data_IF_392020392774
#
_entry.id   IF_392020392774
#
_cell.length_a   1.000
_cell.length_b   1.000
_cell.length_c   1.000
_cell.angle_alpha   90.00
_cell.angle_beta   90.00
_cell.angle_gamma   90.00
#
_symmetry.space_group_name_H-M   'P 1'
#
loop_
_entity.id
_entity.type
_entity.pdbx_description
1 polymer ?
#
# COMPACT_ATOMS: atom_id res chain seq x y z
N UNK A 1 12.50 4.36 -0.53
CA UNK A 1 12.82 5.84 0.07
C UNK A 1 12.36 5.17 1.75
N UNK A 2 13.36 5.72 2.31
CA UNK A 2 13.13 5.41 4.10
C UNK A 2 12.26 5.54 4.44
N UNK A 3 11.65 4.46 5.30
CA UNK A 3 10.30 4.87 6.09
C UNK A 3 10.99 5.44 7.41
N UNK A 4 9.88 5.70 8.33
CA UNK A 4 10.28 6.40 9.58
C UNK A 4 10.71 4.53 10.50
N UNK A 5 11.38 5.09 11.10
CA UNK A 5 12.51 4.17 12.17
C UNK A 5 13.61 3.35 11.53
N UNK A 6 13.70 3.99 10.19
CA UNK A 6 14.94 3.57 9.50
C UNK A 6 16.47 3.48 10.20
N UNK A 7 16.90 2.23 9.72
CA UNK A 7 18.37 2.50 10.39
C UNK A 7 19.04 2.52 9.49
N UNK A 8 20.86 2.77 10.35
CA UNK A 8 22.34 3.05 9.25
C UNK A 8 22.48 1.98 8.34
N UNK A 9 21.87 1.04 8.36
CA UNK A 9 22.16 -0.63 7.07
C UNK A 9 20.89 0.05 6.12
N UNK A 10 19.61 0.46 6.81
CA UNK A 10 18.92 0.93 5.20
C UNK A 10 19.61 2.00 4.85
N UNK A 11 19.98 2.83 5.03
CA UNK A 11 20.19 4.59 4.68
C UNK A 11 21.73 3.88 3.22
N UNK A 12 22.35 2.85 4.39
CA UNK A 12 23.41 2.19 3.18
C UNK A 12 23.34 1.52 2.14
N UNK A 13 22.12 0.69 2.16
CA UNK A 13 21.44 0.04 0.91
C UNK A 13 20.57 0.77 0.24
N UNK A 14 20.22 1.80 0.74
CA UNK A 14 19.61 2.91 -0.46
C UNK A 14 20.41 3.61 -0.97
N UNK A 15 21.15 4.36 -0.62
CA UNK A 15 22.51 4.79 -0.71
C UNK A 15 23.71 4.23 -1.87
N UNK A 16 23.26 2.59 -1.81
CA UNK A 16 24.10 1.79 -3.29
C UNK A 16 22.91 1.56 -4.03
N UNK A 17 21.72 1.30 -3.95
CA UNK A 17 20.64 1.58 -4.93
C UNK A 17 20.81 2.75 -5.83
N UNK A 18 20.80 3.60 -5.42
CA UNK A 18 21.50 5.09 -5.95
C UNK A 18 22.82 4.52 -6.85
N UNK A 19 23.94 4.48 -5.86
CA UNK A 19 24.92 4.25 -7.10
C UNK A 19 24.67 3.42 -8.06
N UNK A 20 23.74 2.16 -8.37
CA UNK A 20 23.51 1.25 -8.67
C UNK A 20 22.93 1.93 -10.10
N UNK A 21 21.85 2.83 -9.91
CA UNK A 21 20.52 3.40 -10.97
C UNK A 21 21.83 4.52 -11.92
N UNK A 22 22.37 4.96 -11.04
CA UNK A 22 23.79 6.30 -11.81
C UNK A 22 24.46 5.32 -12.84
N UNK A 23 24.75 4.10 -12.52
CA UNK A 23 26.00 3.25 -13.39
C UNK A 23 24.95 2.33 -14.38
N UNK A 24 23.67 2.51 -14.06
CA UNK A 24 23.34 1.66 -15.40
C UNK A 24 22.65 2.58 -16.67
N UNK A 25 22.49 4.01 -15.72
CA UNK A 25 21.99 5.42 -16.69
C UNK A 25 20.85 5.42 -17.58
N UNK A 26 20.51 5.29 -18.99
CA UNK A 26 19.23 6.10 -19.00
C UNK A 26 18.66 4.40 -19.93
N UNK A 27 17.63 3.83 -19.56
CA UNK A 27 17.25 2.84 -20.82
C UNK A 27 16.02 2.80 -20.75
N UNK A 28 15.39 2.28 -21.71
CA UNK A 28 13.93 2.91 -22.39
C UNK A 28 12.69 1.61 -21.51
N UNK A 29 13.49 0.77 -21.05
CA UNK A 29 13.07 -0.89 -19.80
C UNK A 29 13.35 -0.73 -18.76
N UNK A 30 13.92 0.17 -18.21
CA UNK A 30 14.61 0.29 -17.46
C UNK A 30 14.18 1.72 -16.60
N UNK A 31 13.69 1.45 -15.02
CA UNK A 31 13.20 2.83 -14.75
C UNK A 31 14.08 3.81 -14.01
N UNK A 32 14.12 4.97 -14.97
CA UNK A 32 14.96 6.16 -15.50
C UNK A 32 15.45 6.69 -14.05
N UNK A 33 16.62 7.43 -13.93
CA UNK A 33 17.18 7.86 -12.18
C UNK A 33 16.95 9.77 -13.19
N UNK A 34 16.26 10.38 -12.35
CA UNK A 34 15.85 11.98 -12.85
C UNK A 34 17.10 12.79 -11.76
N UNK A 35 17.27 12.64 -10.13
CA UNK A 35 18.20 13.00 -9.33
C UNK A 35 17.82 12.34 -8.54
N UNK A 36 18.72 13.07 -7.02
CA UNK A 36 19.17 12.50 -5.81
C UNK A 36 18.93 13.77 -4.95
N UNK A 37 18.41 13.85 -3.83
CA UNK A 37 19.05 14.47 -2.74
C UNK A 37 19.86 13.91 -1.29
N UNK A 38 21.16 14.01 -1.27
CA UNK A 38 22.11 13.36 -0.82
C UNK A 38 23.25 14.48 0.40
N UNK A 39 22.06 15.62 0.43
CA UNK A 39 23.01 16.59 1.31
C UNK A 39 22.96 16.22 2.87
N UNK A 40 23.91 16.37 3.46
CA UNK A 40 24.10 16.07 4.89
C UNK A 40 23.49 17.12 5.73
N UNK A 41 22.44 15.94 6.51
CA UNK A 41 21.34 16.68 7.28
C UNK A 41 19.94 16.87 6.46
N UNK A 42 20.08 15.86 5.32
CA UNK A 42 18.90 15.83 5.20
C UNK A 42 18.25 14.38 4.93
N UNK A 43 16.98 14.62 4.10
CA UNK A 43 16.70 12.71 4.08
C UNK A 43 17.26 12.50 2.77
N UNK A 44 17.63 11.01 2.42
CA UNK A 44 18.13 10.69 1.43
C UNK A 44 17.18 10.35 0.15
N UNK A 45 17.10 11.34 -0.49
CA UNK A 45 15.42 10.95 -1.40
C UNK A 45 16.28 10.59 -2.53
N UNK A 46 16.04 9.96 -3.49
CA UNK A 46 15.99 9.00 -5.00
C UNK A 46 14.56 9.52 -5.96
N UNK A 47 14.53 10.37 -6.76
CA UNK A 47 13.87 11.00 -7.60
C UNK A 47 13.94 9.82 -9.09
N UNK A 48 12.83 9.24 -9.99
CA UNK A 48 12.90 8.46 -10.25
C UNK A 48 11.19 8.82 -11.65
N UNK A 49 11.52 8.20 -12.20
CA UNK A 49 10.79 8.44 -13.46
C UNK A 49 9.32 8.15 -12.71
N UNK A 50 8.33 9.24 -13.21
CA UNK A 50 7.02 8.71 -13.12
C UNK A 50 6.16 7.26 -13.51
N UNK A 51 5.56 6.30 -13.21
CA UNK A 51 5.35 4.94 -14.12
C UNK A 51 3.80 5.06 -13.62
N UNK A 52 2.60 5.92 -14.50
CA UNK A 52 1.62 6.17 -14.81
C UNK A 52 0.66 5.13 -14.15
N UNK A 53 1.13 3.95 -14.47
CA UNK A 53 0.22 2.71 -14.67
C UNK A 53 0.54 1.44 -13.35
N UNK A 54 1.60 2.20 -12.53
CA UNK A 54 1.97 2.04 -11.32
C UNK A 54 2.82 -0.51 -11.59
N UNK A 55 3.55 -0.64 -10.84
CA UNK A 55 3.69 -2.31 -11.36
C UNK A 55 2.62 -3.20 -12.44
N UNK A 56 3.25 -3.89 -13.13
CA UNK A 56 2.99 -4.87 -13.99
C UNK A 56 2.14 -5.46 -13.68
N UNK A 57 2.14 -6.17 -12.19
CA UNK A 57 1.47 -7.68 -11.89
C UNK A 57 -0.18 -7.15 -11.48
N UNK A 58 -0.10 -5.54 -10.89
CA UNK A 58 -1.23 -5.03 -10.50
C UNK A 58 -2.19 -4.77 -11.57
N UNK A 59 -1.36 -4.12 -12.38
CA UNK A 59 -1.86 -3.49 -13.71
C UNK A 59 -2.62 -4.68 -14.76
N UNK A 60 -1.94 -5.94 -14.71
CA UNK A 60 -2.65 -7.04 -15.32
C UNK A 60 -3.69 -7.72 -14.84
N UNK A 61 -3.30 -7.88 -13.37
CA UNK A 61 -4.94 -8.18 -12.96
C UNK A 61 -6.06 -7.25 -12.65
N UNK A 62 -5.91 -6.05 -12.64
CA UNK A 62 -7.05 -5.01 -12.98
C UNK A 62 -7.48 -4.95 -14.62
N UNK A 63 -6.81 -5.43 -15.44
CA UNK A 63 -7.30 -5.45 -16.77
C UNK A 63 -7.51 -6.70 -17.40
N UNK A 64 -7.73 -7.98 -16.16
CA UNK A 64 -8.70 -9.64 -17.08
C UNK A 64 -9.65 -9.28 -17.05
N UNK A 65 -10.74 -8.56 -16.85
CA UNK A 65 -11.93 -8.75 -17.30
C UNK A 65 -11.84 -8.12 -18.58
N UNK A 66 -10.92 -7.46 -19.09
CA UNK A 66 -11.31 -6.07 -20.90
C UNK A 66 -9.82 -7.27 -21.60
N UNK A 67 -9.69 -7.74 -21.04
CA UNK A 67 -8.71 -8.77 -22.08
C UNK A 67 -9.25 -9.92 -22.55
N UNK A 68 -9.31 -9.43 -24.18
CA UNK A 68 -10.28 -10.77 -25.12
C UNK A 68 -9.17 -11.24 -25.37
N UNK A 69 -9.07 -12.36 -24.91
CA UNK A 69 -7.16 -13.40 -25.48
C UNK A 69 -7.48 -13.59 -26.78
N UNK A 70 -8.74 -13.04 -27.49
CA UNK A 70 -9.11 -13.93 -28.74
C UNK A 70 -10.06 -13.17 -29.68
N UNK A 71 -9.85 -12.23 -30.43
CA UNK A 71 -10.81 -11.37 -31.06
C UNK A 71 -10.63 -11.96 -32.08
N UNK A 72 -10.35 -13.07 -32.34
CA UNK A 72 -10.87 -14.50 -33.82
C UNK A 72 -10.09 -15.76 -33.38
N UNK A 73 -11.16 -16.44 -32.21
CA UNK A 73 -10.89 -18.31 -32.02
C UNK A 73 -12.50 -18.68 -31.90
N UNK A 74 -12.98 -19.60 -31.95
CA UNK A 74 -13.97 -20.31 -31.90
C UNK A 74 -14.44 -20.15 -30.73
N UNK A 75 -16.03 -20.82 -30.27
CA UNK A 75 -16.62 -20.26 -29.10
C UNK A 75 -15.87 -21.58 -28.09
N UNK A 76 -15.06 -22.57 -28.29
CA UNK A 76 -14.43 -22.86 -27.71
C UNK A 76 -13.13 -23.09 -26.60
N UNK A 77 -12.67 -22.29 -27.39
CA UNK A 77 -11.58 -21.62 -26.71
C UNK A 77 -11.74 -20.62 -25.68
N UNK A 78 -12.44 -19.61 -26.13
CA UNK A 78 -13.35 -18.57 -25.03
C UNK A 78 -14.09 -19.03 -23.80
N UNK A 79 -14.46 -20.57 -23.63
CA UNK A 79 -14.99 -20.94 -22.65
C UNK A 79 -13.74 -21.73 -21.73
N UNK A 80 -13.24 -22.06 -22.30
CA UNK A 80 -11.75 -22.79 -21.81
C UNK A 80 -10.69 -20.96 -20.64
N UNK A 81 -10.61 -20.28 -21.60
CA UNK A 81 -9.53 -19.34 -20.96
C UNK A 81 -10.75 -18.92 -20.18
N UNK A 82 -12.21 -18.54 -20.04
CA UNK A 82 -12.44 -17.92 -18.92
C UNK A 82 -12.17 -18.60 -17.38
N UNK A 83 -13.14 -19.87 -17.70
CA UNK A 83 -12.41 -20.88 -16.96
C UNK A 83 -10.96 -20.90 -15.94
N UNK A 84 -10.49 -20.70 -16.97
CA UNK A 84 -8.66 -20.61 -16.22
C UNK A 84 -8.84 -19.30 -15.65
N UNK A 85 -8.98 -18.27 -16.21
CA UNK A 85 -9.29 -16.22 -15.59
C UNK A 85 -9.95 -17.14 -14.40
N UNK A 86 -11.23 -17.46 -13.88
CA UNK A 86 -11.79 -18.01 -12.74
C UNK A 86 -10.95 -18.91 -11.95
N UNK A 87 -10.73 -20.28 -12.26
CA UNK A 87 -9.64 -21.19 -11.42
C UNK A 87 -8.75 -19.78 -10.76
N UNK A 88 -7.95 -19.01 -11.22
CA UNK A 88 -6.83 -17.97 -10.97
C UNK A 88 -7.46 -17.22 -9.88
N UNK A 89 -8.43 -16.69 -9.41
CA UNK A 89 -9.26 -16.14 -8.62
C UNK A 89 -9.68 -16.86 -7.50
N UNK A 90 -10.25 -17.91 -7.45
CA UNK A 90 -10.59 -18.81 -6.56
C UNK A 90 -9.14 -18.93 -5.31
N UNK A 91 -8.10 -19.05 -6.32
CA UNK A 91 -7.01 -19.40 -5.27
C UNK A 91 -6.46 -18.06 -4.56
N UNK A 92 -6.86 -17.21 -4.52
CA UNK A 92 -6.21 -16.33 -3.73
C UNK A 92 -7.48 -15.29 -2.86
N UNK A 93 -8.75 -15.88 -2.67
CA UNK A 93 -9.65 -15.49 -1.95
C UNK A 93 -9.71 -17.27 -0.71
N UNK A 94 -9.19 -18.33 -1.20
CA UNK A 94 -9.05 -18.70 -0.09
C UNK A 94 -7.96 -18.88 1.13
N UNK A 95 -7.28 -17.34 0.98
CA UNK A 95 -6.29 -17.29 1.89
C UNK A 95 -6.71 -16.55 2.79
N UNK A 96 -7.93 -15.67 2.93
CA UNK A 96 -8.32 -14.70 3.74
C UNK A 96 -9.22 -15.61 4.79
N UNK A 97 -9.58 -15.54 6.13
CA UNK A 97 -9.61 -16.18 7.07
C UNK A 97 -11.28 -15.19 7.18
N UNK A 98 -12.30 -16.16 7.79
CA UNK A 98 -13.87 -15.70 7.14
C UNK A 98 -13.86 -14.46 8.57
N UNK A 99 -14.11 -13.47 8.14
CA UNK A 99 -14.47 -12.17 9.50
C UNK A 99 -15.93 -12.49 9.92
N UNK A 100 -16.16 -12.71 11.69
CA UNK A 100 -17.19 -13.04 11.74
C UNK A 100 -18.50 -12.21 11.39
N UNK A 101 -19.85 -12.71 10.76
CA UNK A 101 -20.88 -11.86 10.59
C UNK A 101 -21.65 -11.32 11.97
N UNK A 102 -21.93 -10.23 12.24
CA UNK A 102 -22.59 -9.33 12.84
C UNK A 102 -23.83 -9.92 12.40
N UNK A 103 -24.76 -10.78 13.76
CA UNK A 103 -26.18 -10.63 13.53
C UNK A 103 -26.85 -9.47 14.46
N UNK A 104 -27.43 -9.04 14.02
CA UNK A 104 -28.21 -7.64 14.43
C UNK A 104 -29.38 -8.65 15.69
N UNK A 105 -30.08 -8.18 15.95
CA UNK A 105 -31.18 -8.15 17.28
C UNK A 105 -31.55 -7.93 18.68
N UNK A 106 -32.04 -6.75 18.85
CA UNK A 106 -32.51 -6.52 20.02
C UNK A 106 -32.09 -5.43 21.25
N UNK A 107 -33.19 -4.20 20.79
CA UNK A 107 -33.50 -3.33 21.53
C UNK A 107 -34.97 -4.21 22.59
N UNK A 108 -35.08 -3.72 24.33
CA UNK A 108 -35.26 -1.96 24.59
C UNK A 108 -34.67 -2.16 26.48
N UNK A 109 -35.02 -1.08 26.96
CA UNK A 109 -35.42 -0.35 27.93
C UNK A 109 -34.06 -0.43 29.21
N UNK A 110 -34.04 1.27 29.39
CA UNK A 110 -33.73 2.15 30.31
C UNK A 110 -34.04 1.24 31.85
N UNK A 111 -32.99 1.59 32.76
CA UNK A 111 -33.51 2.42 33.65
C UNK A 111 -32.73 3.45 34.24
N UNK A 112 -32.74 4.29 35.40
CA UNK A 112 -31.88 5.89 35.56
C UNK A 112 -31.83 5.26 36.93
N UNK A 113 -30.41 6.19 37.08
CA UNK A 113 -30.05 6.96 38.38
C UNK A 113 -28.60 7.80 38.38
N UNK A 114 -28.36 8.89 37.90
CA UNK A 114 -28.21 9.79 38.77
C UNK A 114 -27.08 10.25 39.41
N UNK A 115 -25.63 11.41 39.45
CA UNK A 115 -25.66 12.21 40.31
C UNK A 115 -24.19 11.55 40.88
N UNK A 116 -22.97 12.69 40.97
CA UNK A 116 -22.81 13.93 41.07
C UNK A 116 -21.13 13.56 40.77
N UNK A 117 -20.31 14.94 40.36
CA UNK A 117 -20.33 16.11 40.31
C UNK A 117 -19.07 16.75 40.91
N UNK A 118 -18.26 17.62 39.69
CA UNK A 118 -17.23 18.70 40.56
C UNK A 118 -16.21 18.32 40.58
N UNK A 119 -14.69 18.57 40.67
CA UNK A 119 -14.64 19.92 40.39
C UNK A 119 -13.08 20.32 40.01
N UNK A 120 -12.86 21.54 39.21
CA UNK A 120 -11.39 21.88 38.18
C UNK A 120 -10.51 22.32 39.68
N UNK A 121 -9.04 22.01 39.42
CA UNK A 121 -8.26 23.66 40.17
C UNK A 121 -6.90 23.20 39.01
N UNK A 122 -6.51 24.41 38.29
CA UNK A 122 -5.30 24.82 37.72
C UNK A 122 -4.85 25.31 39.28
N UNK A 123 -3.59 25.58 39.73
CA UNK A 123 -2.44 27.13 39.60
C UNK A 123 -1.58 26.71 39.08
N UNK A 124 -0.71 28.40 39.03
CA UNK A 124 0.02 28.82 38.54
C UNK A 124 1.67 28.64 39.55
N UNK A 125 2.65 29.08 38.52
CA UNK A 125 4.11 29.54 38.64
C UNK A 125 5.27 29.13 40.00
N UNK A 126 6.09 28.68 39.70
CA UNK A 126 7.35 28.99 40.59
C UNK A 126 8.37 28.87 39.74
N UNK A 127 9.80 29.58 39.88
CA UNK A 127 10.92 29.56 38.84
C UNK A 127 11.91 29.31 39.80
N UNK A 128 13.43 29.52 38.84
CA UNK A 128 14.35 29.02 39.69
C UNK A 128 15.18 27.79 39.64
N UNK A 129 15.91 26.91 39.33
CA UNK A 129 17.37 27.50 38.95
C UNK A 129 17.47 27.07 37.72
#
# INVERSE_FOLDING_TARGET
MLKEGACASDHKALMSELKILIHIGNHLNVVNLLGACTKPNAPLMVVVEYCKYGNLSNYLRAKREFFLPYRDRSPKTQSQVRRMIEAGQVEQRARLPPSPSSSSIGSPQNHSSSKSNQKSHSPAVEKSE
#
